data_IF_540773409339
#
_entry.id   IF_540773409339
#
_cell.length_a   1.000
_cell.length_b   1.000
_cell.length_c   1.000
_cell.angle_alpha   90.00
_cell.angle_beta   90.00
_cell.angle_gamma   90.00
#
_symmetry.space_group_name_H-M   'P 1'
#
loop_
_entity.id
_entity.type
_entity.pdbx_description
1 polymer ?
#
# COMPACT_ATOMS: atom_id res chain seq x y z
N UNK A 1 -17.69 -45.42 3.97
CA UNK A 1 -17.49 -46.09 5.51
C UNK A 1 -16.57 -44.96 5.99
N UNK A 2 -16.29 -44.09 6.85
CA UNK A 2 -15.20 -43.29 7.55
C UNK A 2 -14.33 -42.71 6.38
N UNK A 3 -14.32 -40.90 6.20
CA UNK A 3 -14.65 -40.23 6.91
C UNK A 3 -13.41 -40.52 8.10
N UNK A 4 -12.21 -38.71 7.92
CA UNK A 4 -11.84 -38.27 8.91
C UNK A 4 -11.79 -36.66 8.40
N UNK A 5 -12.18 -36.28 9.05
CA UNK A 5 -12.31 -34.40 8.85
C UNK A 5 -11.10 -33.40 9.23
N UNK A 6 -10.79 -32.73 8.55
CA UNK A 6 -10.10 -31.06 8.66
C UNK A 6 -9.18 -30.94 9.78
N UNK A 7 -8.30 -30.38 9.57
CA UNK A 7 -7.52 -29.34 10.51
C UNK A 7 -7.48 -27.97 9.78
N UNK A 8 -8.31 -27.25 10.12
CA UNK A 8 -8.39 -25.72 9.49
C UNK A 8 -7.42 -25.32 11.19
N UNK A 9 -6.25 -24.63 10.55
CA UNK A 9 -5.52 -24.40 11.67
C UNK A 9 -5.52 -22.63 11.92
N UNK A 10 -6.53 -22.67 12.36
CA UNK A 10 -6.90 -20.55 12.51
C UNK A 10 -5.99 -20.37 13.94
N UNK A 11 -4.74 -19.99 13.73
CA UNK A 11 -3.94 -19.33 14.59
C UNK A 11 -4.50 -18.34 15.33
N UNK A 12 -5.71 -18.48 16.44
CA UNK A 12 -5.63 -17.37 17.22
C UNK A 12 -4.86 -17.13 18.32
N UNK A 13 -3.99 -16.19 18.15
CA UNK A 13 -2.93 -15.69 19.69
C UNK A 13 -3.84 -14.80 20.49
N UNK A 14 -4.02 -15.46 21.79
CA UNK A 14 -4.58 -14.76 22.69
C UNK A 14 -3.55 -14.00 23.56
N UNK A 15 -3.42 -13.05 23.34
CA UNK A 15 -2.26 -12.63 24.24
C UNK A 15 -3.65 -11.50 25.61
N UNK A 16 -3.64 -12.10 26.71
CA UNK A 16 -3.89 -11.31 27.88
C UNK A 16 -3.21 -10.10 28.13
N UNK A 17 -3.27 -8.90 28.78
CA UNK A 17 -2.48 -8.21 29.38
C UNK A 17 -3.46 -7.15 29.80
N UNK A 18 -4.22 -7.00 31.22
CA UNK A 18 -5.01 -6.21 32.01
C UNK A 18 -4.55 -4.79 31.22
N UNK A 19 -5.44 -3.82 30.31
CA UNK A 19 -5.06 -2.63 30.35
C UNK A 19 -6.76 -1.57 30.90
N UNK A 20 -6.54 -0.39 31.39
CA UNK A 20 -7.65 -0.06 31.93
C UNK A 20 -8.69 0.81 31.09
N UNK A 21 -9.53 0.31 31.13
CA UNK A 21 -11.03 0.42 30.40
C UNK A 21 -11.19 1.93 30.32
N UNK A 22 -10.90 2.89 28.82
CA UNK A 22 -11.26 3.93 28.51
C UNK A 22 -12.82 3.78 28.21
N UNK A 23 -13.81 4.60 28.73
CA UNK A 23 -15.17 4.58 28.87
C UNK A 23 -14.86 6.04 27.68
N UNK A 24 -15.22 5.06 26.40
CA UNK A 24 -15.88 6.48 25.50
C UNK A 24 -17.40 6.54 25.62
N UNK A 25 -18.28 7.59 25.05
CA UNK A 25 -19.10 8.00 25.56
C UNK A 25 -19.89 7.44 24.12
N UNK A 26 -21.00 7.24 23.93
CA UNK A 26 -21.54 6.75 22.05
C UNK A 26 -21.93 7.81 22.10
N UNK A 27 -21.64 9.07 21.05
CA UNK A 27 -22.33 9.72 20.42
C UNK A 27 -23.30 9.12 19.26
N UNK A 28 -24.42 9.99 19.65
CA UNK A 28 -25.66 8.76 18.39
C UNK A 28 -25.28 8.75 16.89
N UNK A 29 -25.47 8.36 16.07
CA UNK A 29 -26.00 8.42 14.98
C UNK A 29 -26.73 9.41 14.27
N UNK A 30 -26.38 10.38 13.46
CA UNK A 30 -26.91 10.98 12.55
C UNK A 30 -26.49 10.71 10.89
N UNK A 31 -27.78 10.45 10.36
CA UNK A 31 -27.18 10.62 8.96
C UNK A 31 -26.29 11.23 8.37
N UNK A 32 -26.16 11.20 7.11
CA UNK A 32 -25.16 12.44 6.19
C UNK A 32 -25.78 13.58 5.82
N UNK A 33 -25.08 14.67 5.20
CA UNK A 33 -24.73 14.83 3.85
C UNK A 33 -23.85 14.71 2.99
N UNK A 34 -23.08 14.21 2.05
CA UNK A 34 -21.86 14.16 1.37
C UNK A 34 -21.05 14.74 1.32
N UNK A 35 -19.81 14.32 1.02
CA UNK A 35 -18.24 14.45 1.07
C UNK A 35 -17.79 15.86 0.59
N UNK A 36 -18.26 16.40 -0.81
CA UNK A 36 -18.21 17.53 -1.45
C UNK A 36 -19.13 18.27 -1.96
N UNK A 37 -19.71 19.60 -0.88
CA UNK A 37 -20.73 20.28 -1.17
C UNK A 37 -20.00 21.67 -0.84
N UNK A 38 -19.96 22.46 -1.96
CA UNK A 38 -19.41 23.67 -1.90
C UNK A 38 -19.76 24.71 -0.71
N UNK A 39 -18.48 24.71 -0.22
CA UNK A 39 -18.16 25.96 0.65
C UNK A 39 -18.97 27.12 0.72
N UNK A 40 -20.08 27.54 1.23
CA UNK A 40 -20.43 29.39 0.94
C UNK A 40 -19.08 29.84 1.39
N UNK A 41 -19.03 30.73 0.57
CA UNK A 41 -17.88 31.66 0.33
C UNK A 41 -19.01 33.05 1.35
N UNK A 42 -18.04 33.06 2.78
CA UNK A 42 -18.34 34.34 3.34
C UNK A 42 -17.38 35.36 2.97
N UNK A 43 -17.70 36.39 2.78
CA UNK A 43 -16.70 37.53 1.95
C UNK A 43 -16.49 38.62 3.31
N UNK A 44 -15.07 39.00 3.02
CA UNK A 44 -13.94 39.71 3.90
C UNK A 44 -13.50 39.41 5.06
N UNK A 45 -12.12 39.64 4.47
CA UNK A 45 -11.04 39.78 6.22
C UNK A 45 -9.44 39.56 5.28
N UNK A 46 -8.68 40.62 5.87
CA UNK A 46 -7.02 41.08 5.36
C UNK A 46 -6.48 39.12 5.12
N UNK A 47 -5.76 39.05 4.73
CA UNK A 47 -4.86 38.13 4.40
C UNK A 47 -3.98 37.54 5.68
N UNK A 48 -4.67 36.47 6.16
CA UNK A 48 -3.34 35.95 6.74
C UNK A 48 -2.71 34.99 6.37
N UNK A 49 -1.53 34.72 6.39
CA UNK A 49 -0.68 33.44 5.40
C UNK A 49 -1.34 32.21 6.78
N UNK A 50 -2.51 32.13 5.99
CA UNK A 50 -2.82 30.50 6.71
C UNK A 50 -1.82 29.75 6.69
N UNK A 51 -0.92 29.17 7.61
CA UNK A 51 0.53 28.31 7.73
C UNK A 51 -0.42 26.80 7.73
N UNK A 52 -0.29 25.82 6.71
CA UNK A 52 -1.47 24.64 6.63
C UNK A 52 -1.32 24.09 7.96
N UNK A 53 -2.75 24.10 8.24
CA UNK A 53 -2.85 23.42 9.51
C UNK A 53 -2.24 21.59 9.17
N UNK A 54 -1.66 20.96 9.59
CA UNK A 54 -1.17 19.62 9.85
C UNK A 54 -1.98 18.90 10.50
N UNK A 55 -3.01 18.87 9.48
CA UNK A 55 -4.65 18.14 10.42
C UNK A 55 -3.87 16.59 10.44
N UNK A 56 -3.39 15.33 11.70
CA UNK A 56 -3.22 14.48 11.55
C UNK A 56 -3.56 13.18 10.68
N UNK A 57 -3.35 12.67 10.10
CA UNK A 57 -3.27 11.62 9.13
C UNK A 57 -4.08 10.54 9.52
N UNK A 58 -6.00 10.46 9.22
CA UNK A 58 -6.25 9.03 9.45
C UNK A 58 -6.02 8.01 9.36
N UNK A 59 -5.86 6.85 10.50
CA UNK A 59 -5.46 5.72 10.14
C UNK A 59 -7.14 4.94 9.96
N UNK A 60 -7.07 4.15 8.65
CA UNK A 60 -8.25 3.55 8.36
C UNK A 60 -8.41 1.80 8.62
N UNK A 61 -9.45 1.81 9.33
CA UNK A 61 -9.76 0.45 9.18
C UNK A 61 -9.75 -0.76 7.85
N UNK A 62 -9.78 -1.84 8.15
CA UNK A 62 -9.91 -2.49 6.70
C UNK A 62 -11.03 -2.24 6.05
N UNK A 63 -12.23 -2.30 6.41
CA UNK A 63 -13.09 -2.10 6.01
C UNK A 63 -13.62 -0.94 5.07
N UNK A 64 -13.02 0.42 5.43
CA UNK A 64 -12.63 2.07 5.11
C UNK A 64 -11.81 1.52 3.82
N UNK A 65 -10.63 1.03 3.83
CA UNK A 65 -9.70 0.70 2.78
C UNK A 65 -9.88 0.25 1.82
N UNK A 66 -10.95 -0.54 1.71
CA UNK A 66 -11.79 -1.77 0.91
C UNK A 66 -12.76 -0.95 0.45
N UNK A 67 -13.16 0.43 1.07
CA UNK A 67 -14.25 1.21 0.04
C UNK A 67 -13.41 2.09 -0.43
N UNK A 68 -12.46 2.68 0.28
CA UNK A 68 -11.57 3.76 -0.52
C UNK A 68 -11.26 3.35 -2.09
N UNK A 69 -10.71 1.60 -1.92
CA UNK A 69 -9.86 0.95 -3.07
C UNK A 69 -11.32 0.77 -3.98
N UNK A 70 -12.52 0.48 -3.50
CA UNK A 70 -13.76 0.38 -4.57
C UNK A 70 -13.73 1.36 -5.09
N UNK A 71 -14.24 2.72 -4.43
CA UNK A 71 -14.50 3.84 -4.63
C UNK A 71 -13.69 4.48 -5.84
N UNK A 72 -12.17 3.96 -6.05
CA UNK A 72 -10.85 4.50 -6.99
C UNK A 72 -11.17 3.62 -7.72
N UNK A 73 -11.57 2.34 -8.06
CA UNK A 73 -11.99 1.45 -9.34
C UNK A 73 -12.87 1.80 -9.49
N UNK A 74 -14.24 1.69 -9.30
CA UNK A 74 -15.48 1.72 -9.73
C UNK A 74 -15.92 3.81 -10.41
N UNK A 75 -16.09 4.09 -9.53
CA UNK A 75 -16.84 5.66 -9.26
C UNK A 75 -15.49 6.58 -9.98
N UNK A 76 -14.46 6.51 -9.73
CA UNK A 76 -13.36 7.56 -10.51
C UNK A 76 -12.23 6.98 -11.23
N UNK A 77 -12.79 5.77 -11.80
CA UNK A 77 -12.32 4.64 -13.13
C UNK A 77 -10.39 4.78 -13.54
N UNK A 78 -10.30 4.79 -12.23
CA UNK A 78 -8.48 4.45 -12.08
C UNK A 78 -8.35 2.99 -12.23
N UNK A 79 -7.07 2.67 -13.14
CA UNK A 79 -7.10 1.27 -13.39
C UNK A 79 -6.05 0.66 -12.46
N UNK A 80 -5.81 -0.83 -12.67
CA UNK A 80 -5.18 -1.10 -11.41
C UNK A 80 -3.69 -0.99 -11.62
N UNK A 81 -3.03 -1.13 -13.24
CA UNK A 81 -2.07 -0.78 -13.63
C UNK A 81 -1.33 0.41 -13.33
N UNK A 82 -2.07 1.64 -13.21
CA UNK A 82 -2.39 2.89 -12.92
C UNK A 82 -1.42 3.04 -11.36
N UNK A 83 -2.69 2.45 -10.44
CA UNK A 83 -2.49 2.50 -8.95
C UNK A 83 -0.96 2.08 -8.77
N UNK A 84 -1.10 0.43 -8.86
CA UNK A 84 0.06 -0.27 -9.00
C UNK A 84 1.19 0.41 -9.15
N UNK A 85 1.56 0.79 -10.39
CA UNK A 85 2.75 1.87 -10.96
C UNK A 85 3.19 2.92 -9.80
N UNK A 86 1.92 3.42 -9.40
CA UNK A 86 2.29 4.74 -8.62
C UNK A 86 2.87 4.10 -6.96
N UNK A 87 2.01 2.94 -6.76
CA UNK A 87 2.23 2.55 -5.13
C UNK A 87 3.84 2.10 -5.39
N UNK A 88 4.22 1.39 -6.35
CA UNK A 88 5.51 1.07 -6.45
C UNK A 88 6.43 1.39 -6.71
N UNK A 89 6.62 2.52 -7.19
CA UNK A 89 6.99 3.74 -7.21
C UNK A 89 7.39 4.53 -6.14
N UNK A 90 6.58 4.71 -5.62
CA UNK A 90 6.41 5.29 -4.21
C UNK A 90 6.87 4.96 -3.13
N UNK A 91 7.15 2.91 -3.29
CA UNK A 91 7.97 2.26 -2.28
C UNK A 91 9.10 2.35 -2.09
N UNK A 92 9.45 2.06 -3.99
CA UNK A 92 10.77 2.75 -4.36
C UNK A 92 11.50 3.53 -3.54
N UNK A 93 10.79 5.16 -3.98
CA UNK A 93 11.49 6.39 -3.75
C UNK A 93 11.60 6.52 -2.23
N UNK A 94 10.72 5.67 -1.05
CA UNK A 94 10.70 5.47 0.43
C UNK A 94 11.79 4.97 0.80
N UNK A 95 12.56 3.65 0.13
CA UNK A 95 13.87 3.08 0.28
C UNK A 95 14.90 3.86 -0.29
N UNK A 96 15.12 4.68 -1.21
CA UNK A 96 15.85 5.07 -1.79
C UNK A 96 16.04 6.70 -0.77
N UNK A 97 15.05 7.01 -0.17
CA UNK A 97 15.41 8.25 0.88
C UNK A 97 15.91 7.82 2.28
N UNK A 98 15.09 6.47 2.87
CA UNK A 98 15.69 5.85 4.19
C UNK A 98 17.12 5.36 3.49
N UNK A 99 17.10 5.02 2.86
CA UNK A 99 18.69 3.72 2.50
C UNK A 99 19.28 4.25 1.50
N UNK A 100 19.85 5.71 1.37
CA UNK A 100 20.20 6.20 0.27
C UNK A 100 21.73 5.18 -0.40
N UNK A 101 21.91 5.20 -1.59
CA UNK A 101 22.76 4.26 -1.93
C UNK A 101 24.54 4.24 -1.53
N UNK A 102 24.79 5.93 -1.50
CA UNK A 102 25.73 6.41 -0.58
C UNK A 102 25.78 5.63 0.60
N UNK A 103 25.05 5.70 1.25
CA UNK A 103 25.08 5.51 2.71
C UNK A 103 25.29 3.57 2.58
N UNK A 104 25.15 2.80 1.88
CA UNK A 104 25.15 1.35 1.95
C UNK A 104 26.94 0.87 1.61
N UNK A 105 27.30 0.28 2.12
CA UNK A 105 28.76 -0.53 2.51
C UNK A 105 28.88 -1.09 0.87
N UNK A 106 28.09 -1.69 -0.26
CA UNK A 106 27.93 -2.24 -1.38
C UNK A 106 27.82 -1.08 -2.65
N UNK A 107 28.34 -1.24 -3.45
CA UNK A 107 27.79 -0.38 -4.78
C UNK A 107 28.03 -1.32 -5.74
N UNK A 108 26.62 -1.78 -6.71
CA UNK A 108 25.56 -1.28 -6.70
C UNK A 108 25.07 -1.67 -4.83
N UNK A 109 24.18 -0.92 -4.14
CA UNK A 109 23.50 -1.94 -3.01
C UNK A 109 22.40 -3.01 -3.42
N UNK A 110 22.74 -4.53 -2.96
CA UNK A 110 22.14 -5.16 -3.13
C UNK A 110 20.45 -5.52 -2.36
N UNK A 111 19.29 -5.32 -3.06
CA UNK A 111 17.61 -5.34 -2.48
C UNK A 111 17.40 -7.11 -2.94
N UNK A 112 16.76 -7.16 -1.74
CA UNK A 112 15.92 -8.71 -2.14
C UNK A 112 14.58 -8.27 -1.84
N UNK A 113 13.66 -8.60 -3.04
CA UNK A 113 12.24 -8.00 -3.31
C UNK A 113 11.14 -9.43 -3.10
N UNK A 114 10.50 -9.48 -2.17
CA UNK A 114 9.85 -10.72 -1.49
C UNK A 114 8.18 -10.54 -2.18
N UNK A 115 8.04 -10.94 -3.37
CA UNK A 115 6.52 -10.59 -3.97
C UNK A 115 5.81 -11.93 -3.44
N UNK A 116 4.49 -11.28 -2.75
CA UNK A 116 3.34 -12.17 -2.56
C UNK A 116 2.26 -12.02 -3.55
N UNK A 117 1.04 -13.47 -3.71
CA UNK A 117 0.33 -13.38 -4.68
C UNK A 117 -0.96 -12.87 -5.25
N UNK A 118 -0.72 -11.69 -4.80
CA UNK A 118 -1.53 -10.68 -5.09
C UNK A 118 -1.22 -9.49 -5.34
N UNK A 119 -2.21 -8.13 -5.19
CA UNK A 119 -1.26 -6.88 -5.31
C UNK A 119 -0.60 -6.35 -4.79
N UNK A 120 0.02 -6.86 -3.44
CA UNK A 120 1.08 -5.96 -2.98
C UNK A 120 2.83 -7.27 -4.04
N UNK A 121 2.10 -8.45 -4.08
CA UNK A 121 2.76 -8.53 -5.01
C UNK A 121 3.21 -8.02 -6.53
N UNK A 122 2.46 -7.05 -6.85
CA UNK A 122 2.65 -6.40 -8.14
C UNK A 122 3.23 -5.11 -7.66
N UNK A 123 2.99 -4.91 -6.59
CA UNK A 123 3.21 -3.43 -5.95
C UNK A 123 4.92 -3.97 -6.26
N UNK A 124 5.72 -4.72 -5.42
CA UNK A 124 6.89 -5.77 -5.03
C UNK A 124 7.79 -5.32 -6.62
N UNK A 125 6.74 -5.84 -7.18
CA UNK A 125 7.54 -6.09 -8.99
C UNK A 125 7.77 -4.47 -9.59
N UNK A 126 6.82 -3.86 -9.19
CA UNK A 126 6.99 -2.44 -9.62
C UNK A 126 8.23 -1.66 -8.84
N UNK A 127 8.54 -1.71 -7.69
CA UNK A 127 9.26 -1.19 -6.82
C UNK A 127 10.60 -1.73 -7.07
N UNK A 128 10.85 -3.56 -7.21
CA UNK A 128 12.27 -4.04 -8.20
C UNK A 128 12.19 -2.71 -9.33
N UNK A 129 12.10 -2.68 -9.98
CA UNK A 129 11.94 -1.81 -11.50
C UNK A 129 12.58 -0.81 -11.18
N UNK A 130 11.77 0.18 -10.05
CA UNK A 130 12.01 1.54 -9.96
C UNK A 130 13.23 1.17 -9.23
N UNK A 131 13.39 0.50 -8.46
CA UNK A 131 14.67 0.55 -7.59
C UNK A 131 16.15 0.07 -8.49
N UNK A 132 15.92 -0.91 -9.27
CA UNK A 132 17.02 -0.68 -10.37
C UNK A 132 17.13 0.60 -11.13
N UNK A 133 16.30 1.35 -12.05
CA UNK A 133 17.08 2.68 -12.07
C UNK A 133 17.13 3.61 -10.54
N UNK A 134 16.98 3.57 -9.61
CA UNK A 134 17.65 4.13 -8.61
C UNK A 134 19.29 3.65 -8.31
N UNK A 135 19.42 2.60 -8.87
CA UNK A 135 21.25 2.41 -8.57
C UNK A 135 21.41 1.23 -7.56
N UNK A 136 20.12 0.66 -7.64
CA UNK A 136 20.28 -0.36 -6.78
C UNK A 136 20.15 -1.74 -7.52
N UNK A 137 20.57 -2.92 -6.86
CA UNK A 137 20.52 -4.21 -7.52
C UNK A 137 19.53 -4.84 -6.83
N UNK A 138 18.50 -4.68 -7.44
CA UNK A 138 17.35 -5.72 -6.63
C UNK A 138 17.86 -7.39 -7.16
N UNK A 139 16.98 -7.86 -6.66
CA UNK A 139 16.93 -9.89 -7.01
C UNK A 139 15.67 -9.53 -6.68
N UNK A 140 14.64 -10.57 -7.11
CA UNK A 140 13.08 -10.80 -6.52
C UNK A 140 13.10 -12.31 -6.33
N UNK A 141 12.28 -12.56 -5.28
CA UNK A 141 11.61 -13.93 -5.09
C UNK A 141 9.94 -13.93 -5.51
N UNK A 142 9.45 -14.52 -5.97
CA UNK A 142 8.09 -14.84 -6.49
C UNK A 142 7.36 -16.22 -6.59
N UNK A 143 7.18 -16.72 -6.00
CA UNK A 143 6.85 -18.22 -5.47
C UNK A 143 5.89 -18.48 -6.16
N UNK A 144 4.32 -17.60 -6.14
CA UNK A 144 3.21 -18.11 -6.55
C UNK A 144 2.79 -16.68 -7.12
N UNK A 145 2.75 -16.98 -8.45
CA UNK A 145 2.57 -16.20 -9.66
C UNK A 145 1.00 -16.12 -10.21
N UNK A 146 0.20 -14.86 -9.80
CA UNK A 146 -0.93 -15.11 -10.56
C UNK A 146 -0.98 -15.22 -12.18
N UNK A 147 -2.00 -16.20 -12.57
CA UNK A 147 -2.08 -16.37 -13.92
C UNK A 147 -2.93 -15.35 -14.36
N UNK A 148 -2.41 -13.93 -14.61
CA UNK A 148 -2.82 -12.84 -15.06
C UNK A 148 -2.17 -11.91 -16.15
N UNK A 149 -2.47 -11.36 -17.41
CA UNK A 149 -1.91 -10.71 -17.93
C UNK A 149 -0.76 -9.64 -17.51
N UNK A 150 -1.13 -8.88 -16.47
CA UNK A 150 -0.31 -7.97 -15.70
C UNK A 150 0.34 -8.11 -15.32
N UNK A 151 0.42 -9.46 -14.43
CA UNK A 151 1.23 -9.71 -13.21
C UNK A 151 2.36 -10.36 -14.25
N UNK A 152 2.09 -11.10 -15.54
CA UNK A 152 3.09 -11.70 -16.54
C UNK A 152 3.80 -10.07 -17.51
N UNK A 153 2.87 -9.48 -17.99
CA UNK A 153 4.22 -8.06 -18.09
C UNK A 153 4.92 -7.54 -17.11
N UNK A 154 4.26 -7.75 -15.61
CA UNK A 154 5.32 -6.73 -14.62
C UNK A 154 6.41 -7.84 -14.47
N UNK A 155 6.31 -9.19 -14.98
CA UNK A 155 7.76 -9.90 -14.47
C UNK A 155 8.67 -10.02 -15.85
N UNK A 156 8.20 -9.75 -17.23
CA UNK A 156 8.42 -9.43 -18.37
C UNK A 156 9.50 -8.30 -18.41
N UNK A 157 8.68 -7.13 -17.91
CA UNK A 157 9.50 -5.48 -17.62
C UNK A 157 10.45 -6.18 -16.77
N UNK A 158 10.48 -6.76 -15.46
CA UNK A 158 11.47 -7.08 -14.65
C UNK A 158 12.85 -7.56 -15.45
N UNK A 159 12.56 -8.76 -15.97
CA UNK A 159 13.41 -9.32 -17.05
C UNK A 159 14.18 -8.56 -18.08
N UNK A 160 13.49 -8.05 -18.83
CA UNK A 160 14.12 -7.32 -19.89
C UNK A 160 15.11 -5.91 -18.63
N UNK A 161 14.88 -5.48 -17.44
CA UNK A 161 15.68 -4.78 -16.59
C UNK A 161 16.91 -5.51 -16.31
N UNK A 162 17.28 -7.13 -16.53
CA UNK A 162 18.24 -7.63 -15.90
C UNK A 162 18.12 -7.82 -14.38
N UNK A 163 16.47 -7.82 -14.12
CA UNK A 163 16.64 -8.19 -12.18
C UNK A 163 16.14 -10.17 -12.28
N UNK A 164 17.31 -10.54 -11.84
CA UNK A 164 16.92 -11.76 -11.44
C UNK A 164 15.95 -12.29 -10.82
N UNK A 165 15.54 -13.72 -11.37
CA UNK A 165 14.27 -14.26 -10.23
C UNK A 165 14.92 -15.08 -9.56
N UNK A 166 14.87 -15.38 -8.57
CA UNK A 166 14.99 -16.77 -7.63
C UNK A 166 14.16 -17.68 -7.53
#
# INVERSE_FOLDING_TARGET
MSGLRALLGLGLLVAGSRLPRVRVQAGACRARPTWWGPQRLISGGRGDVEGMASSAVKYLSQEEAQAVDQELFNEYQFSVDQLMELAGLSCATAIAKAYPPTSLSRSPPTVLVICGPGNNGGDGLVCARHLKLFGYQPTIYYPKRPNKPLFTALVTQCQKMDIPFL
#
